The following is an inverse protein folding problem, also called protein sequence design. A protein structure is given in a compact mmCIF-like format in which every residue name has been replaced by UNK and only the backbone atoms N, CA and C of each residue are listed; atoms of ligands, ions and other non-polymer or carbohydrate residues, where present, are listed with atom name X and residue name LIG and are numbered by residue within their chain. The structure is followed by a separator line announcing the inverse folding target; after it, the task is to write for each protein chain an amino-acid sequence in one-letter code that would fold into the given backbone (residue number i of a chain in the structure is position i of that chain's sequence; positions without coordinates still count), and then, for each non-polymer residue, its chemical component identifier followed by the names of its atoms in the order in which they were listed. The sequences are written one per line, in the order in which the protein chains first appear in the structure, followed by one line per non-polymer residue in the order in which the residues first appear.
data_IF_570674962100
#
_entry.id   IF_570674962100
#
_cell.length_a   1.000
_cell.length_b   1.000
_cell.length_c   1.000
_cell.angle_alpha   90.00
_cell.angle_beta   90.00
_cell.angle_gamma   90.00
#
_symmetry.space_group_name_H-M   'P 1'
#
loop_
_entity.id
_entity.type
_entity.pdbx_description
1 polymer ?
#
# COMPACT_ATOMS: atom_id res chain seq x y z
N UNK A 1 -51.99 5.33 6.27
CA UNK A 1 -50.94 4.59 5.61
C UNK A 1 -49.44 5.87 5.19
N UNK A 2 -49.55 7.11 5.34
CA UNK A 2 -48.35 7.47 5.01
C UNK A 2 -47.60 7.55 6.38
N UNK A 3 -47.96 7.33 7.24
CA UNK A 3 -46.72 7.49 8.75
C UNK A 3 -45.73 6.37 8.58
N UNK A 4 -46.10 5.25 7.78
CA UNK A 4 -45.21 4.46 8.10
C UNK A 4 -44.10 4.23 6.61
N UNK A 5 -44.15 5.08 5.26
CA UNK A 5 -43.58 5.36 4.51
C UNK A 5 -42.47 6.36 5.03
N UNK A 6 -42.84 7.25 6.00
CA UNK A 6 -41.72 8.10 6.47
C UNK A 6 -41.43 7.64 7.53
N UNK A 7 -41.37 7.00 8.46
CA UNK A 7 -40.62 6.51 9.32
C UNK A 7 -39.48 5.53 8.27
N UNK A 8 -39.83 4.29 6.97
CA UNK A 8 -39.07 3.79 6.95
C UNK A 8 -38.34 4.80 5.74
N UNK A 9 -38.48 5.96 5.20
CA UNK A 9 -37.61 6.88 4.52
C UNK A 9 -36.75 7.59 5.68
N UNK A 10 -36.86 7.53 6.59
CA UNK A 10 -36.53 8.11 8.18
C UNK A 10 -34.98 7.34 7.89
N UNK A 11 -35.89 5.87 7.81
CA UNK A 11 -34.40 4.86 8.91
C UNK A 11 -33.64 5.01 7.75
N UNK A 12 -33.90 4.96 6.33
CA UNK A 12 -32.89 4.83 5.02
C UNK A 12 -32.19 5.86 5.17
N UNK A 13 -32.76 7.21 5.48
CA UNK A 13 -32.06 8.60 5.18
C UNK A 13 -31.32 8.40 6.24
N UNK A 14 -31.19 8.30 7.03
CA UNK A 14 -30.38 8.16 8.58
C UNK A 14 -29.40 6.78 8.49
N UNK A 15 -29.66 5.60 7.78
CA UNK A 15 -28.64 4.78 7.33
C UNK A 15 -27.52 5.58 6.63
N UNK A 16 -28.08 6.08 5.33
CA UNK A 16 -26.92 6.78 4.15
C UNK A 16 -26.42 8.24 4.43
N UNK A 17 -26.49 8.82 5.79
CA UNK A 17 -25.83 10.05 6.06
C UNK A 17 -24.32 9.72 6.83
N UNK A 18 -24.06 8.44 7.59
CA UNK A 18 -22.62 8.12 7.51
C UNK A 18 -22.04 7.90 6.23
N UNK A 19 -22.25 7.07 5.48
CA UNK A 19 -22.09 7.32 3.90
C UNK A 19 -21.41 8.76 2.82
N UNK A 20 -22.19 9.43 3.08
CA UNK A 20 -22.26 11.08 2.57
C UNK A 20 -21.15 11.95 3.62
N UNK A 21 -21.33 11.54 4.80
CA UNK A 21 -20.15 12.54 5.74
C UNK A 21 -18.94 12.46 6.20
N UNK A 22 -18.50 10.50 5.37
CA UNK A 22 -17.29 10.41 5.72
C UNK A 22 -15.96 10.70 5.65
N UNK A 23 -15.47 11.60 6.46
CA UNK A 23 -14.28 12.73 6.02
C UNK A 23 -13.19 11.23 6.55
N UNK A 24 -12.21 11.29 5.78
CA UNK A 24 -11.03 9.95 6.14
C UNK A 24 -11.40 8.49 5.51
N UNK A 25 -12.50 8.26 4.57
CA UNK A 25 -12.08 7.01 4.12
C UNK A 25 -11.10 6.25 3.62
N UNK A 26 -9.49 6.52 3.84
CA UNK A 26 -8.57 6.52 3.57
C UNK A 26 -7.31 6.52 5.02
N UNK A 27 -6.79 5.15 5.24
CA UNK A 27 -6.38 5.40 6.12
C UNK A 27 -4.99 5.41 6.04
N UNK A 28 -4.15 5.75 6.61
CA UNK A 28 -2.44 5.71 6.13
C UNK A 28 -2.04 3.87 5.76
N UNK A 29 -1.04 4.10 5.11
CA UNK A 29 -0.91 2.92 4.93
C UNK A 29 0.17 2.06 5.78
N UNK A 30 0.94 2.94 6.82
CA UNK A 30 1.36 2.01 8.39
C UNK A 30 -0.13 1.80 9.20
N UNK A 31 -0.86 2.59 9.07
CA UNK A 31 -2.58 1.98 9.41
C UNK A 31 -3.17 0.73 9.12
N UNK A 32 -3.06 0.68 7.41
CA UNK A 32 -3.37 -0.25 7.03
C UNK A 32 -2.49 -1.57 6.66
N UNK A 33 -1.30 -1.41 7.76
CA UNK A 33 -0.08 -2.89 7.26
C UNK A 33 -0.49 -3.24 9.03
N UNK A 34 -1.54 -2.64 9.57
CA UNK A 34 -1.16 -3.04 11.08
C UNK A 34 -2.44 -4.08 10.96
N UNK A 35 -2.99 -4.21 10.07
CA UNK A 35 -4.33 -4.80 10.16
C UNK A 35 -4.37 -6.29 9.06
N UNK A 36 -3.28 -5.62 7.69
CA UNK A 36 -2.97 -6.57 6.64
C UNK A 36 -1.64 -6.41 6.49
N UNK A 37 -0.85 -7.65 6.81
CA UNK A 37 0.39 -7.76 6.71
C UNK A 37 0.55 -8.69 5.16
N UNK A 38 0.73 -7.77 3.68
CA UNK A 38 1.00 -8.79 2.76
C UNK A 38 2.10 -8.08 2.06
N UNK A 39 2.86 -8.95 1.42
CA UNK A 39 4.03 -8.33 1.02
C UNK A 39 3.89 -8.56 -0.64
N UNK A 40 4.06 -7.52 -1.32
CA UNK A 40 4.08 -7.33 -2.81
C UNK A 40 5.37 -8.56 -3.78
N UNK A 41 4.86 -8.93 -4.68
CA UNK A 41 5.68 -9.88 -5.66
C UNK A 41 6.35 -9.47 -6.17
N UNK A 42 8.07 -9.77 -6.15
CA UNK A 42 8.79 -8.97 -7.39
C UNK A 42 8.86 -10.31 -8.42
N UNK A 43 9.50 -9.56 -8.93
CA UNK A 43 9.91 -10.35 -10.52
C UNK A 43 8.49 -10.68 -11.40
N UNK A 44 7.96 -9.72 -11.82
CA UNK A 44 6.39 -10.14 -12.59
C UNK A 44 7.12 -9.62 -14.14
N UNK A 45 6.06 -10.05 -14.92
CA UNK A 45 6.29 -10.12 -17.18
C UNK A 45 6.54 -8.65 -16.97
N UNK A 46 7.38 -8.78 -17.21
CA UNK A 46 8.28 -7.24 -17.97
C UNK A 46 8.48 -5.79 -17.04
N UNK A 47 8.64 -6.71 -15.85
CA UNK A 47 8.81 -5.75 -14.23
C UNK A 47 10.09 -4.55 -14.94
N UNK A 48 11.44 -5.18 -15.22
CA UNK A 48 12.64 -4.85 -15.84
C UNK A 48 12.51 -3.63 -16.87
N UNK A 49 11.57 -3.52 -17.34
CA UNK A 49 11.27 -2.33 -18.25
C UNK A 49 10.71 -1.25 -17.88
N UNK A 50 10.43 -1.24 -16.46
CA UNK A 50 10.53 -0.05 -15.03
C UNK A 50 11.92 0.30 -15.03
N UNK A 51 11.67 1.74 -14.49
CA UNK A 51 12.67 1.91 -14.00
C UNK A 51 12.71 1.77 -12.23
N UNK A 52 14.44 1.42 -12.35
CA UNK A 52 14.63 0.98 -10.51
C UNK A 52 13.80 1.96 -9.22
N UNK A 53 13.28 1.19 -8.52
CA UNK A 53 12.38 2.24 -7.35
C UNK A 53 12.59 0.96 -6.06
N UNK A 54 13.50 2.51 -4.88
CA UNK A 54 14.40 1.49 -3.74
C UNK A 54 12.19 1.31 -2.87
N UNK A 55 11.29 1.55 -2.99
CA UNK A 55 10.13 1.35 -1.78
C UNK A 55 9.85 0.07 -2.88
N UNK A 56 9.13 0.10 -4.18
CA UNK A 56 8.66 -0.78 -4.64
C UNK A 56 9.67 -2.28 -5.09
N UNK A 57 11.06 -2.04 -5.40
CA UNK A 57 11.44 -3.51 -5.17
C UNK A 57 11.89 -3.96 -3.78
N UNK A 58 12.72 -2.90 -3.09
CA UNK A 58 13.45 -3.23 -1.89
C UNK A 58 12.22 -3.11 -0.62
N UNK A 59 11.83 -2.68 -0.53
CA UNK A 59 10.44 -2.01 0.83
C UNK A 59 9.49 -2.89 0.42
N UNK A 60 8.57 -2.24 0.15
CA UNK A 60 7.39 -3.34 -0.38
C UNK A 60 7.52 -4.90 -0.67
N UNK A 61 8.29 -5.13 -1.76
CA UNK A 61 9.06 -6.24 -1.97
C UNK A 61 10.86 -6.59 -2.05
N UNK A 62 10.73 -8.53 -1.86
CA UNK A 62 12.17 -8.55 -1.57
C UNK A 62 12.80 -8.59 -2.79
N UNK A 63 13.79 -7.44 -2.90
CA UNK A 63 14.58 -6.91 -3.61
C UNK A 63 16.01 -8.27 -3.38
N UNK A 64 16.19 -8.25 -5.24
CA UNK A 64 17.69 -8.93 -5.32
C UNK A 64 18.82 -7.87 -5.43
N UNK A 65 20.18 -8.53 -5.28
CA UNK A 65 21.40 -7.34 -5.42
C UNK A 65 21.40 -6.69 -6.38
N UNK A 66 20.95 -6.97 -7.78
CA UNK A 66 21.17 -6.07 -9.00
C UNK A 66 19.55 -5.43 -8.72
N UNK A 67 18.58 -5.67 -8.26
CA UNK A 67 17.63 -4.61 -8.50
C UNK A 67 18.01 -3.68 -7.61
N UNK A 68 19.04 -3.78 -5.80
CA UNK A 68 19.43 -3.10 -4.91
C UNK A 68 20.44 -1.95 -5.79
N UNK A 69 21.26 -3.05 -6.39
CA UNK A 69 22.43 -1.97 -7.63
C UNK A 69 21.63 -0.87 -8.49
N UNK A 70 20.83 -1.50 -9.14
CA UNK A 70 19.97 -0.44 -9.67
C UNK A 70 19.60 1.17 -9.17
N UNK A 71 18.95 0.61 -7.81
CA UNK A 71 18.54 1.71 -7.03
C UNK A 71 19.28 3.12 -6.49
N UNK A 72 21.27 2.14 -6.09
CA UNK A 72 22.07 3.14 -5.79
C UNK A 72 22.95 3.19 -6.67
N UNK A 73 23.54 4.70 -6.64
CA UNK A 73 24.41 5.40 -7.25
C UNK A 73 25.42 4.67 -7.27
N UNK A 74 26.08 3.98 -6.51
CA UNK A 74 27.91 3.36 -6.64
C UNK A 74 27.52 2.47 -6.22
N UNK A 75 28.77 1.29 -6.40
CA UNK A 75 28.73 0.15 -5.68
C UNK A 75 28.92 -0.02 -4.63
N UNK A 76 29.41 0.77 -3.92
CA UNK A 76 30.02 1.10 -2.55
C UNK A 76 28.69 1.10 -1.61
N UNK A 77 27.94 2.15 -2.34
CA UNK A 77 26.38 2.00 -1.69
C UNK A 77 25.76 1.36 -1.82
N UNK A 78 25.54 0.69 -2.84
CA UNK A 78 24.70 -0.69 -2.94
C UNK A 78 25.22 -2.21 -1.97
N UNK A 79 26.95 -1.65 -2.06
CA UNK A 79 27.11 -3.06 -0.72
C UNK A 79 26.86 -2.52 0.66
N UNK A 80 26.82 -1.41 1.08
CA UNK A 80 26.42 -0.77 2.32
C UNK A 80 25.26 -1.13 2.66
N UNK A 81 24.33 -0.61 1.51
CA UNK A 81 22.43 -1.32 1.88
C UNK A 81 22.49 -2.56 1.75
N UNK A 82 22.81 -3.43 0.84
CA UNK A 82 22.63 -4.57 0.59
C UNK A 82 23.22 -5.40 2.08
N UNK A 83 24.03 -4.68 2.70
CA UNK A 83 24.84 -5.61 4.09
C UNK A 83 23.83 -5.25 5.09
N UNK A 84 23.12 -4.06 5.18
CA UNK A 84 21.68 -3.90 6.05
C UNK A 84 20.40 -4.69 5.67
N UNK A 85 20.16 -4.42 4.39
CA UNK A 85 19.16 -5.49 4.00
C UNK A 85 19.20 -6.96 4.17
N UNK A 86 20.34 -7.59 4.34
CA UNK A 86 20.49 -8.88 5.03
C UNK A 86 20.09 -9.00 6.60
N UNK A 87 20.61 -8.18 7.25
CA UNK A 87 21.04 -8.33 8.83
C UNK A 87 19.44 -8.25 9.10
N UNK A 88 18.64 -7.80 8.36
CA UNK A 88 17.06 -7.51 8.61
C UNK A 88 16.41 -8.97 8.25
#
# INVERSE_FOLDING_TARGET
MPHRTNIICGLILASLMPLALGDNVFISNQEAMSVLKRSRRANTLFEELKQGNMERECMEEICNYEEAREIKESTDATNTFWRLYQCE
#
